data_IF_368816259227
#
_entry.id   IF_368816259227
#
_cell.length_a   1.000
_cell.length_b   1.000
_cell.length_c   1.000
_cell.angle_alpha   90.00
_cell.angle_beta   90.00
_cell.angle_gamma   90.00
#
_symmetry.space_group_name_H-M   'P 1'
#
loop_
_entity.id
_entity.type
_entity.pdbx_description
1 polymer ?
#
# COMPACT_ATOMS: atom_id res chain seq x y z
N UNK A 1 3.66 -23.69 7.69
CA UNK A 1 3.12 -23.47 6.91
C UNK A 1 3.87 -23.72 5.33
N UNK A 2 3.80 -24.40 5.04
CA UNK A 2 4.97 -25.60 4.14
C UNK A 2 4.38 -25.55 2.16
N UNK A 3 3.52 -25.30 1.81
CA UNK A 3 3.37 -25.46 0.07
C UNK A 3 3.74 -23.88 -0.38
N UNK A 4 4.46 -23.79 -1.51
CA UNK A 4 4.64 -22.98 -2.44
C UNK A 4 3.61 -22.08 -3.10
N UNK A 5 3.10 -21.03 -3.20
CA UNK A 5 3.02 -20.54 -3.99
C UNK A 5 2.59 -20.91 -5.56
N UNK A 6 1.59 -21.22 -5.95
CA UNK A 6 1.80 -22.05 -7.17
C UNK A 6 1.48 -20.68 -8.43
N UNK A 7 1.36 -21.16 -9.86
CA UNK A 7 1.49 -20.24 -10.44
C UNK A 7 -0.33 -19.72 -10.99
N UNK A 8 -0.85 -20.68 -10.89
CA UNK A 8 -2.35 -21.00 -11.14
C UNK A 8 -2.91 -19.60 -10.12
N UNK A 9 -2.73 -20.20 -8.87
CA UNK A 9 -3.01 -19.09 -7.43
C UNK A 9 -2.86 -17.73 -8.00
N UNK A 10 -1.41 -17.17 -8.09
CA UNK A 10 -0.96 -15.76 -8.65
C UNK A 10 -1.95 -15.47 -9.57
N UNK A 11 -2.24 -16.36 -10.99
CA UNK A 11 -3.18 -16.04 -12.20
C UNK A 11 -4.19 -15.88 -11.49
N UNK A 12 -5.19 -16.37 -10.91
CA UNK A 12 -6.49 -16.25 -10.07
C UNK A 12 -6.08 -14.85 -9.63
N UNK A 13 -5.50 -14.80 -8.22
CA UNK A 13 -5.35 -13.48 -7.69
C UNK A 13 -5.61 -12.12 -8.71
N UNK A 14 -4.60 -12.01 -9.62
CA UNK A 14 -4.29 -10.50 -10.61
C UNK A 14 -5.65 -10.63 -11.16
N UNK A 15 -6.24 -11.73 -11.80
CA UNK A 15 -7.40 -11.32 -12.55
C UNK A 15 -8.68 -11.16 -11.43
N UNK A 16 -8.38 -10.97 -10.04
CA UNK A 16 -9.59 -10.44 -9.53
C UNK A 16 -9.22 -9.52 -9.38
N UNK A 17 -8.30 -8.46 -9.59
CA UNK A 17 -8.05 -7.07 -9.25
C UNK A 17 -9.46 -6.31 -9.81
N UNK A 18 -9.61 -5.38 -9.26
CA UNK A 18 -10.32 -3.97 -9.94
C UNK A 18 -9.70 -3.56 -11.52
N UNK A 19 -10.50 -3.28 -12.56
CA UNK A 19 -9.64 -2.54 -13.50
C UNK A 19 -9.60 -0.94 -13.33
N UNK A 20 -9.28 -0.28 -13.91
CA UNK A 20 -9.08 1.40 -13.69
C UNK A 20 -8.62 1.88 -12.23
N UNK A 21 -7.60 1.25 -11.90
CA UNK A 21 -6.65 1.92 -10.98
C UNK A 21 -5.80 2.25 -11.48
N UNK A 22 -5.27 3.52 -10.81
CA UNK A 22 -3.82 4.15 -11.02
C UNK A 22 -2.45 3.27 -10.94
N UNK A 23 -2.00 3.90 -12.24
CA UNK A 23 -0.68 2.86 -11.71
C UNK A 23 0.54 3.34 -10.34
N UNK A 24 1.11 2.64 -10.15
CA UNK A 24 2.01 2.70 -8.78
C UNK A 24 2.59 3.80 -8.86
N UNK A 25 3.82 4.45 -8.39
CA UNK A 25 5.06 4.94 -8.80
C UNK A 25 6.02 4.47 -9.62
N UNK A 26 5.94 3.25 -9.90
CA UNK A 26 6.46 2.77 -10.85
C UNK A 26 6.25 2.35 -12.62
N UNK A 27 4.66 3.14 -12.67
CA UNK A 27 4.16 3.20 -14.21
C UNK A 27 3.69 2.04 -14.41
N UNK A 28 3.73 1.00 -13.98
CA UNK A 28 3.76 -0.17 -14.57
C UNK A 28 1.86 -0.32 -14.50
N UNK A 29 1.01 -0.32 -15.63
CA UNK A 29 -0.53 -0.68 -15.74
C UNK A 29 -0.51 -1.99 -15.44
N UNK A 30 -2.22 -1.83 -14.56
CA UNK A 30 -2.67 -3.03 -14.27
C UNK A 30 -3.04 -4.31 -15.22
N UNK A 31 -2.99 -3.30 -16.86
CA UNK A 31 -3.37 -4.55 -17.71
C UNK A 31 -1.92 -5.96 -18.22
N UNK A 32 -1.26 -4.50 -17.59
CA UNK A 32 0.67 -5.56 -17.63
C UNK A 32 0.74 -7.02 -16.78
N UNK A 33 -0.16 -6.72 -15.82
CA UNK A 33 -0.10 -7.74 -15.03
C UNK A 33 -1.30 -8.70 -15.20
N UNK A 34 -2.19 -8.35 -15.76
CA UNK A 34 -3.62 -9.11 -16.01
C UNK A 34 -2.80 -10.05 -17.51
N UNK A 35 -2.57 -9.72 -18.24
CA UNK A 35 -2.36 -10.13 -19.68
C UNK A 35 -0.94 -10.39 -20.24
N UNK A 36 0.21 -10.35 -19.41
CA UNK A 36 1.34 -10.37 -19.31
C UNK A 36 1.86 -11.91 -18.54
N UNK A 37 1.92 -13.50 -19.50
CA UNK A 37 2.32 -14.32 -18.47
C UNK A 37 3.81 -14.38 -18.52
N UNK A 38 4.71 -13.66 -18.48
CA UNK A 38 5.97 -13.12 -18.38
C UNK A 38 5.71 -12.64 -17.13
N UNK A 39 4.94 -11.49 -16.66
CA UNK A 39 4.53 -10.91 -15.33
C UNK A 39 3.85 -12.44 -14.33
N UNK A 40 3.19 -12.79 -14.68
CA UNK A 40 2.74 -13.97 -13.90
C UNK A 40 4.24 -14.97 -13.12
N UNK A 41 4.60 -15.40 -14.40
CA UNK A 41 6.10 -16.16 -14.14
C UNK A 41 6.86 -15.43 -12.71
N UNK A 42 7.42 -14.67 -12.76
CA UNK A 42 7.95 -13.19 -11.95
C UNK A 42 7.39 -12.63 -11.11
N UNK A 43 6.38 -12.60 -10.70
CA UNK A 43 5.18 -12.65 -9.59
C UNK A 43 5.33 -13.97 -8.52
N UNK A 44 5.22 -15.05 -9.44
CA UNK A 44 5.04 -16.11 -8.67
C UNK A 44 6.73 -16.51 -8.01
N UNK A 45 7.65 -16.35 -8.81
CA UNK A 45 8.89 -16.45 -8.46
C UNK A 45 9.35 -15.45 -7.19
N UNK A 46 8.99 -14.15 -7.56
CA UNK A 46 9.37 -13.25 -6.65
C UNK A 46 8.48 -13.44 -4.91
N UNK A 47 7.20 -14.21 -5.32
CA UNK A 47 6.71 -14.48 -3.88
C UNK A 47 6.75 -15.53 -3.34
N UNK A 48 7.53 -16.18 -3.74
CA UNK A 48 8.04 -17.92 -3.30
C UNK A 48 8.94 -17.03 -2.61
N UNK A 49 10.10 -16.42 -2.95
CA UNK A 49 11.27 -15.74 -2.91
C UNK A 49 10.94 -14.91 -1.44
N UNK A 50 10.39 -14.22 -1.01
CA UNK A 50 9.48 -13.39 -0.07
C UNK A 50 9.09 -14.16 0.64
N UNK A 51 8.28 -15.19 0.76
CA UNK A 51 7.69 -16.46 1.40
C UNK A 51 8.75 -17.08 2.19
N UNK A 52 9.92 -17.78 1.86
CA UNK A 52 11.04 -18.32 2.39
C UNK A 52 11.81 -17.40 2.41
N UNK A 53 12.41 -16.56 2.62
CA UNK A 53 13.37 -15.71 2.98
C UNK A 53 12.41 -14.57 3.89
N UNK A 54 12.92 -12.85 3.92
CA UNK A 54 12.11 -12.34 4.69
C UNK A 54 11.43 -11.16 3.83
N UNK A 55 10.49 -10.88 4.33
CA UNK A 55 9.71 -9.40 3.43
C UNK A 55 10.69 -8.01 3.29
N UNK A 56 10.11 -7.60 2.03
CA UNK A 56 11.44 -6.51 1.88
C UNK A 56 11.29 -5.47 3.07
N UNK A 57 12.33 -4.68 3.05
CA UNK A 57 12.19 -3.64 4.66
C UNK A 57 11.47 -2.55 3.70
N UNK A 58 11.44 -2.21 2.54
CA UNK A 58 10.78 -1.13 2.07
C UNK A 58 9.25 -1.53 2.13
N UNK A 59 8.47 -2.49 2.17
CA UNK A 59 7.22 -2.73 2.21
C UNK A 59 6.91 -2.78 4.28
N UNK A 60 7.74 -2.23 4.89
CA UNK A 60 7.59 -1.93 6.54
C UNK A 60 8.20 -0.16 6.19
N UNK A 61 7.60 0.54 4.74
CA UNK A 61 8.30 1.92 4.96
C UNK A 61 6.94 2.66 4.56
N UNK A 62 5.62 3.61 5.36
CA UNK A 62 4.75 4.15 5.13
C UNK A 62 4.78 5.31 4.35
N UNK A 63 4.38 5.30 3.30
CA UNK A 63 4.10 7.11 3.08
C UNK A 63 2.95 7.56 2.84
N UNK A 64 3.04 8.08 4.13
CA UNK A 64 1.76 9.01 4.18
C UNK A 64 1.21 9.99 2.97
N UNK A 65 0.17 9.59 2.03
CA UNK A 65 -0.45 10.54 1.52
C UNK A 65 -2.15 10.58 1.95
N UNK A 66 -2.26 12.37 1.97
CA UNK A 66 -3.28 12.60 2.36
C UNK A 66 -4.89 12.64 0.90
N UNK A 67 -5.43 11.96 1.43
CA UNK A 67 -6.57 11.59 0.30
C UNK A 67 -7.69 12.56 0.73
N UNK A 68 -8.26 13.21 0.05
CA UNK A 68 -9.64 14.18 1.00
C UNK A 68 -10.78 13.59 0.20
N UNK A 69 -11.36 12.87 1.27
CA UNK A 69 -13.01 11.69 0.57
C UNK A 69 -14.22 12.91 0.57
N UNK A 70 -13.86 13.33 -0.73
CA UNK A 70 -15.41 13.72 -0.80
C UNK A 70 -16.59 13.38 -1.02
N UNK A 71 -16.74 13.42 0.99
CA UNK A 71 -18.54 13.37 0.91
C UNK A 71 -18.39 13.96 2.42
N UNK A 72 -17.37 13.73 3.60
CA UNK A 72 -17.51 13.93 4.84
C UNK A 72 -16.47 15.18 5.15
N UNK A 73 -17.28 16.14 5.20
CA UNK A 73 -15.57 17.39 5.49
C UNK A 73 -14.24 17.20 6.29
N UNK A 74 -14.91 16.45 7.38
CA UNK A 74 -13.85 16.71 9.06
C UNK A 74 -13.11 15.14 9.25
N UNK A 75 -13.31 13.68 8.04
CA UNK A 75 -12.33 13.11 8.05
C UNK A 75 -11.22 12.67 7.83
N UNK A 76 -10.04 12.72 8.50
CA UNK A 76 -8.64 12.77 8.14
C UNK A 76 -8.22 10.73 8.46
N UNK A 77 -8.29 10.55 7.59
CA UNK A 77 -7.54 9.17 7.95
C UNK A 77 -6.07 8.92 7.88
N UNK A 78 -5.51 9.21 8.88
CA UNK A 78 -4.29 8.76 9.24
C UNK A 78 -3.57 7.24 9.29
N UNK A 79 -2.85 6.49 8.53
CA UNK A 79 -2.11 5.53 8.46
C UNK A 79 -0.81 5.51 9.30
N UNK A 80 -0.68 5.10 10.72
CA UNK A 80 0.72 5.10 11.18
C UNK A 80 1.48 3.38 11.46
N UNK A 81 2.86 3.15 11.74
CA UNK A 81 3.13 2.28 12.01
C UNK A 81 3.44 1.85 13.63
N UNK A 82 3.28 2.57 14.60
CA UNK A 82 2.80 2.62 15.96
C UNK A 82 2.11 3.56 15.99
N UNK A 83 1.60 3.74 17.60
CA UNK A 83 0.92 4.42 18.37
C UNK A 83 1.41 5.42 18.40
N UNK A 84 3.32 5.34 18.75
CA UNK A 84 4.21 6.35 19.20
C UNK A 84 4.33 7.14 18.25
N UNK A 85 4.58 6.58 16.66
CA UNK A 85 4.56 7.43 15.74
C UNK A 85 2.79 8.58 15.05
N UNK A 86 1.64 7.93 15.90
CA UNK A 86 1.11 8.65 15.21
C UNK A 86 0.60 10.26 16.63
N UNK A 87 1.56 9.32 17.61
CA UNK A 87 0.89 10.66 18.77
C UNK A 87 2.26 11.35 18.26
N UNK A 88 3.33 11.33 17.76
CA UNK A 88 4.52 12.07 17.17
C UNK A 88 3.73 12.75 16.02
N UNK A 89 2.95 12.56 15.31
CA UNK A 89 2.25 13.15 14.20
C UNK A 89 1.49 14.10 14.67
N UNK A 90 0.60 14.07 15.49
CA UNK A 90 -0.66 14.10 16.26
C UNK A 90 -0.51 15.93 17.01
N UNK A 91 1.11 15.40 17.84
CA UNK A 91 1.88 16.68 18.85
C UNK A 91 2.08 17.81 17.56
N UNK A 92 2.72 17.75 15.96
CA UNK A 92 3.10 18.43 15.18
C UNK A 92 1.55 18.94 14.89
N UNK A 93 0.81 18.35 14.37
CA UNK A 93 -0.56 18.98 13.85
C UNK A 93 -0.73 20.17 14.76
N UNK A 94 -1.08 19.51 16.37
CA UNK A 94 -1.39 20.35 17.17
C UNK A 94 -0.18 21.52 17.90
N UNK A 95 0.27 21.61 17.32
CA UNK A 95 1.59 22.79 17.43
C UNK A 95 1.34 23.45 16.18
N UNK A 96 1.04 23.09 14.84
CA UNK A 96 -0.18 23.87 13.84
C UNK A 96 -1.22 24.92 14.94
N UNK A 97 -1.98 24.05 15.00
CA UNK A 97 -3.16 24.56 15.25
C UNK A 97 -2.93 25.63 16.17
N UNK A 98 -2.11 25.58 17.11
CA UNK A 98 -1.94 26.96 17.74
C UNK A 98 -1.58 27.59 17.59
N UNK A 99 -0.68 27.89 16.50
CA UNK A 99 0.63 28.56 15.68
C UNK A 99 -0.81 29.89 15.11
N UNK A 100 -1.90 28.78 14.23
CA UNK A 100 -3.02 29.64 13.44
C UNK A 100 -3.99 29.94 14.43
N UNK A 101 -4.71 29.14 15.77
CA UNK A 101 -5.41 29.73 16.37
C UNK A 101 -6.73 28.97 16.17
N UNK A 102 -6.52 27.43 15.61
CA UNK A 102 -7.19 26.78 14.84
C UNK A 102 -7.55 25.38 16.14
N UNK A 103 -8.34 25.11 16.50
CA UNK A 103 -8.42 23.49 17.02
C UNK A 103 -8.85 22.38 16.34
N UNK A 104 -8.03 21.68 16.54
CA UNK A 104 -8.43 20.67 15.72
C UNK A 104 -9.01 18.95 16.65
#
# INVERSE_FOLDING_TARGET
>A
MDERITREEVEKCVKRQKNGNTAGPDEILYDVYKNGEVVIDKMTELFNQVWEERVPRMWNECRVTLLHKGRHKNDIVVMSESAEELQSLLDVVDGYGRDFGVRF
#
